data_IF_975133141742
#
_entry.id   IF_975133141742
#
_cell.length_a   1.000
_cell.length_b   1.000
_cell.length_c   1.000
_cell.angle_alpha   90.00
_cell.angle_beta   90.00
_cell.angle_gamma   90.00
#
_symmetry.space_group_name_H-M   'P 1'
#
loop_
_entity.id
_entity.type
_entity.pdbx_description
1 polymer ?
#
# COMPACT_ATOMS: atom_id res chain seq x y z
N UNK A 1 -5.39 -25.20 3.95
CA UNK A 1 -6.12 -24.30 3.74
C UNK A 1 -6.77 -23.85 2.92
N UNK A 2 -8.00 -23.77 2.56
CA UNK A 2 -8.48 -22.85 1.40
C UNK A 2 -8.91 -21.33 1.97
N UNK A 3 -9.51 -20.90 0.81
CA UNK A 3 -10.17 -19.42 1.01
C UNK A 3 -11.07 -19.58 1.67
N UNK A 4 -12.16 -20.31 1.09
CA UNK A 4 -13.10 -20.72 2.19
C UNK A 4 -13.05 -20.69 3.70
N UNK A 5 -12.19 -21.57 4.17
CA UNK A 5 -11.82 -21.81 5.76
C UNK A 5 -11.27 -20.85 5.92
N UNK A 6 -10.37 -20.05 5.38
CA UNK A 6 -9.92 -18.60 6.30
C UNK A 6 -10.57 -17.63 6.10
N UNK A 7 -11.53 -17.18 5.86
CA UNK A 7 -13.03 -16.74 5.35
C UNK A 7 -13.95 -17.08 6.86
N UNK A 8 -14.28 -18.37 7.23
CA UNK A 8 -15.10 -19.09 7.65
C UNK A 8 -14.39 -18.52 9.13
N UNK A 9 -13.02 -18.83 9.49
CA UNK A 9 -12.01 -18.51 10.69
C UNK A 9 -12.27 -17.03 11.02
N UNK A 10 -11.97 -16.45 10.25
CA UNK A 10 -11.81 -14.52 10.46
C UNK A 10 -13.52 -14.39 10.83
N UNK A 11 -14.31 -14.85 10.25
CA UNK A 11 -15.95 -14.51 10.46
C UNK A 11 -16.08 -15.06 11.98
N UNK A 12 -16.03 -16.09 12.31
CA UNK A 12 -16.18 -16.79 13.41
C UNK A 12 -15.00 -15.98 14.65
N UNK A 13 -14.17 -15.32 14.77
CA UNK A 13 -12.92 -14.47 15.42
C UNK A 13 -14.30 -12.83 15.64
N UNK A 14 -14.16 -12.29 14.54
CA UNK A 14 -15.12 -11.07 14.17
C UNK A 14 -16.27 -11.09 15.01
N UNK A 15 -17.00 -12.69 14.71
CA UNK A 15 -18.57 -12.50 15.77
C UNK A 15 -18.48 -12.42 17.15
N UNK A 16 -17.50 -13.89 17.25
CA UNK A 16 -17.32 -14.42 19.34
C UNK A 16 -16.55 -13.50 19.45
N UNK A 17 -15.48 -12.81 19.20
CA UNK A 17 -14.41 -11.69 19.62
C UNK A 17 -14.03 -12.94 20.95
N UNK A 18 -12.84 -13.47 20.60
CA UNK A 18 -12.30 -14.85 21.37
C UNK A 18 -11.21 -14.24 22.15
N UNK A 19 -10.56 -13.48 21.42
CA UNK A 19 -9.34 -12.40 21.32
C UNK A 19 -9.42 -11.34 22.15
N UNK A 20 -8.53 -10.81 23.07
CA UNK A 20 -8.41 -9.79 23.25
C UNK A 20 -8.40 -8.68 22.90
N UNK A 21 -7.56 -8.48 21.93
CA UNK A 21 -6.94 -7.67 20.92
C UNK A 21 -8.38 -7.20 19.92
N UNK A 22 -9.23 -8.60 19.57
CA UNK A 22 -10.08 -8.23 18.79
C UNK A 22 -11.18 -7.34 19.27
N UNK A 23 -11.63 -7.66 20.66
CA UNK A 23 -12.37 -6.89 21.45
C UNK A 23 -11.68 -5.74 21.50
N UNK A 24 -10.61 -5.50 21.50
CA UNK A 24 -9.99 -3.56 21.53
C UNK A 24 -10.20 -3.01 19.86
N UNK A 25 -9.30 -3.66 19.11
CA UNK A 25 -10.01 -3.64 17.85
C UNK A 25 -11.56 -2.74 17.35
N UNK A 26 -12.39 -3.54 17.48
CA UNK A 26 -13.45 -3.52 17.21
C UNK A 26 -14.47 -2.64 18.37
N UNK A 27 -13.42 -2.08 18.93
CA UNK A 27 -14.41 -1.43 20.04
C UNK A 27 -14.25 0.32 19.68
N UNK A 28 -13.19 -0.01 18.71
CA UNK A 28 -13.00 1.71 17.82
C UNK A 28 -12.65 2.12 16.71
N UNK A 29 -13.02 0.46 15.97
CA UNK A 29 -13.31 0.39 15.08
C UNK A 29 -14.36 -0.84 14.07
N UNK A 30 -14.48 -0.39 12.91
CA UNK A 30 -15.59 -1.19 11.81
C UNK A 30 -14.79 -1.74 10.74
N UNK A 31 -14.94 -3.25 10.70
CA UNK A 31 -14.71 -3.93 9.78
C UNK A 31 -15.65 -3.32 7.71
N UNK A 32 -15.53 -3.42 7.11
CA UNK A 32 -16.51 -3.10 6.19
C UNK A 32 -16.85 -4.63 5.60
N UNK A 33 -18.40 -4.74 5.50
CA UNK A 33 -18.90 -6.20 5.21
C UNK A 33 -19.54 -5.86 3.80
N UNK A 34 -19.60 -6.71 2.57
CA UNK A 34 -20.24 -6.98 1.32
C UNK A 34 -21.28 -8.19 1.42
N UNK A 35 -22.42 -8.07 1.15
CA UNK A 35 -23.47 -9.13 1.10
C UNK A 35 -23.31 -10.02 2.40
N UNK A 36 -23.33 -9.36 3.39
CA UNK A 36 -22.93 -9.28 4.98
C UNK A 36 -22.09 -10.97 4.93
N UNK A 37 -21.38 -10.56 4.15
CA UNK A 37 -19.74 -11.26 4.81
C UNK A 37 -18.71 -10.22 4.92
N UNK A 38 -17.72 -10.35 5.86
CA UNK A 38 -16.50 -9.44 5.75
C UNK A 38 -16.02 -9.64 4.74
N UNK A 39 -15.56 -7.77 4.16
CA UNK A 39 -14.58 -7.89 3.12
C UNK A 39 -13.29 -8.31 2.93
N UNK A 40 -12.90 -9.34 2.15
CA UNK A 40 -11.32 -9.35 2.63
C UNK A 40 -10.97 -8.94 1.01
N UNK A 41 -9.66 -7.67 1.58
CA UNK A 41 -9.24 -7.51 -0.04
C UNK A 41 -8.09 -8.06 0.13
N UNK A 42 -7.04 -8.67 0.53
CA UNK A 42 -5.93 -9.78 0.10
C UNK A 42 -5.85 -10.53 1.28
N UNK A 43 -5.71 -12.49 0.82
CA UNK A 43 -5.05 -12.91 1.64
C UNK A 43 -3.54 -13.43 1.16
N UNK A 44 -2.80 -13.13 2.00
CA UNK A 44 -1.52 -13.33 1.85
C UNK A 44 -1.10 -14.41 2.13
N UNK A 45 -0.17 -15.56 1.37
CA UNK A 45 0.65 -16.98 1.54
C UNK A 45 1.76 -17.00 0.75
N UNK A 46 2.48 -15.78 0.90
CA UNK A 46 3.99 -16.25 0.39
C UNK A 46 4.54 -16.39 1.28
N UNK A 47 4.46 -16.31 2.63
CA UNK A 47 4.62 -16.04 3.90
C UNK A 47 6.17 -17.78 3.91
N UNK A 48 7.19 -18.11 4.55
CA UNK A 48 7.79 -19.57 4.93
C UNK A 48 7.02 -19.65 6.32
N UNK A 49 6.57 -18.71 7.12
CA UNK A 49 6.30 -19.12 8.25
C UNK A 49 5.28 -19.51 8.90
N UNK A 50 4.40 -20.77 8.21
CA UNK A 50 3.01 -21.30 7.79
C UNK A 50 1.84 -20.28 8.62
N UNK A 51 2.18 -18.60 8.53
CA UNK A 51 1.22 -18.06 8.88
C UNK A 51 0.26 -17.34 7.04
N UNK A 52 -0.95 -17.32 7.47
CA UNK A 52 -1.64 -16.43 6.48
C UNK A 52 -2.11 -15.36 6.66
N UNK A 53 -1.83 -14.41 6.14
CA UNK A 53 -2.36 -13.24 6.45
C UNK A 53 -3.50 -12.55 5.97
N UNK A 54 -4.67 -12.15 6.63
CA UNK A 54 -5.90 -11.87 5.96
C UNK A 54 -6.17 -10.10 6.17
N UNK A 55 -5.78 -9.52 4.77
CA UNK A 55 -6.11 -7.83 5.04
C UNK A 55 -7.75 -7.23 4.91
N UNK A 56 -8.18 -6.75 5.97
CA UNK A 56 -9.76 -6.43 5.79
C UNK A 56 -9.99 -5.14 6.03
N UNK A 57 -10.55 -4.20 4.95
CA UNK A 57 -10.40 -2.77 5.06
C UNK A 57 -11.42 -2.68 6.37
N UNK A 58 -11.06 -1.29 6.99
CA UNK A 58 -11.85 -0.24 7.85
C UNK A 58 -12.53 0.52 7.35
N UNK A 59 -13.68 0.64 8.23
CA UNK A 59 -14.72 1.52 7.48
C UNK A 59 -14.10 2.85 7.69
N UNK A 60 -14.64 3.72 6.88
CA UNK A 60 -13.56 5.38 6.91
C UNK A 60 -12.37 5.49 6.83
N UNK A 61 -11.43 4.47 7.20
CA UNK A 61 -9.88 4.48 7.03
C UNK A 61 -9.35 3.40 6.36
N UNK A 62 -7.96 4.32 5.58
CA UNK A 62 -7.26 3.59 4.80
C UNK A 62 -5.99 2.06 5.45
N UNK A 63 -6.04 2.06 6.25
CA UNK A 63 -5.01 0.98 6.95
C UNK A 63 -5.88 -0.25 7.29
N UNK A 64 -5.61 -1.42 7.28
CA UNK A 64 -6.49 -2.83 7.66
C UNK A 64 -6.66 -3.78 8.87
N UNK A 65 -7.09 -4.27 8.96
CA UNK A 65 -6.94 -5.20 9.99
C UNK A 65 -5.98 -5.72 9.34
N UNK A 66 -5.25 -6.59 10.50
CA UNK A 66 -3.92 -7.46 9.99
C UNK A 66 -4.51 -8.98 10.65
N UNK A 67 -5.62 -10.20 9.72
CA UNK A 67 -5.69 -11.06 10.45
C UNK A 67 -4.76 -11.97 10.04
N UNK A 68 -3.83 -12.70 11.33
CA UNK A 68 -2.85 -13.99 11.35
C UNK A 68 -3.78 -14.86 11.62
N UNK A 69 -3.15 -15.92 10.92
CA UNK A 69 -3.95 -17.25 10.99
C UNK A 69 -2.88 -18.69 10.76
N UNK A 70 -2.88 -19.03 11.82
CA UNK A 70 -1.75 -20.47 11.88
C UNK A 70 -1.94 -21.54 11.00
N UNK A 71 -1.29 -22.51 9.87
CA UNK A 71 -2.06 -23.46 9.25
C UNK A 71 -1.65 -24.42 10.43
N UNK A 72 -1.18 -24.57 10.83
CA UNK A 72 -0.66 -25.80 11.69
C UNK A 72 -2.43 -25.72 12.83
N UNK A 73 -2.43 -25.22 13.39
CA UNK A 73 -3.10 -25.24 14.25
C UNK A 73 -4.53 -24.87 13.69
N UNK A 74 -4.75 -24.36 12.68
CA UNK A 74 -6.49 -23.96 12.19
C UNK A 74 -6.51 -22.54 12.64
N UNK A 75 -6.16 -22.06 13.70
CA UNK A 75 -6.61 -21.02 13.92
C UNK A 75 -6.51 -19.15 14.05
N UNK A 76 -7.50 -18.27 14.19
CA UNK A 76 -6.63 -16.83 14.17
C UNK A 76 -6.10 -16.98 15.77
N UNK A 77 -4.85 -16.08 15.57
CA UNK A 77 -3.61 -16.36 16.33
C UNK A 77 -3.56 -14.67 16.94
N UNK A 78 -3.65 -14.19 15.92
CA UNK A 78 -4.03 -12.53 16.21
C UNK A 78 -4.37 -11.88 15.51
N UNK A 79 -4.68 -10.54 16.00
CA UNK A 79 -5.30 -9.10 15.05
C UNK A 79 -4.26 -8.38 15.23
N UNK A 80 -3.90 -7.22 13.91
CA UNK A 80 -3.38 -6.19 14.01
C UNK A 80 -3.85 -5.50 13.62
N UNK A 81 -3.31 -4.18 13.32
CA UNK A 81 -3.46 -3.46 12.16
C UNK A 81 -2.00 -2.90 11.05
N UNK A 82 -2.26 -3.16 10.25
CA UNK A 82 -1.79 -3.22 8.88
C UNK A 82 -1.64 -1.66 8.00
N UNK A 83 -0.53 -0.36 8.21
CA UNK A 83 -0.51 0.62 7.20
C UNK A 83 -0.69 0.37 6.39
N UNK A 84 -1.69 1.52 5.66
CA UNK A 84 -2.05 1.98 3.82
C UNK A 84 -0.62 1.72 3.98
N UNK A 85 -0.24 1.39 2.55
CA UNK A 85 0.72 1.48 1.53
C UNK A 85 0.96 1.79 0.15
N UNK A 86 1.32 3.17 -0.23
CA UNK A 86 1.55 3.18 -1.27
C UNK A 86 2.81 3.30 -1.96
N UNK A 87 3.11 2.61 -2.98
CA UNK A 87 4.78 2.73 -3.21
C UNK A 87 4.87 2.95 -4.35
N UNK A 88 4.90 3.73 -5.67
CA UNK A 88 5.02 4.26 -6.67
C UNK A 88 5.86 5.36 -7.25
N UNK A 89 6.37 4.70 -8.67
CA UNK A 89 7.44 5.82 -9.17
C UNK A 89 6.18 7.04 -9.64
N UNK A 90 6.97 8.25 -9.55
CA UNK A 90 6.26 9.51 -9.84
C UNK A 90 7.34 10.54 -10.51
N UNK A 91 7.11 10.78 -11.87
CA UNK A 91 7.73 12.38 -12.17
C UNK A 91 6.81 13.14 -13.04
N UNK A 92 7.21 14.11 -12.40
CA UNK A 92 6.27 15.45 -12.90
C UNK A 92 7.33 16.61 -13.84
N UNK A 93 6.57 17.60 -14.15
CA UNK A 93 7.29 18.60 -14.82
C UNK A 93 6.16 19.74 -15.08
N UNK A 94 6.91 20.94 -14.70
CA UNK A 94 6.17 22.18 -14.95
C UNK A 94 6.03 22.68 -16.75
N UNK A 95 7.37 21.69 -17.29
CA UNK A 95 7.13 22.16 -18.96
C UNK A 95 6.65 21.19 -19.53
N UNK A 96 7.25 19.70 -19.02
CA UNK A 96 6.81 18.76 -20.74
C UNK A 96 5.18 18.39 -20.02
N UNK A 97 4.76 17.88 -21.16
CA UNK A 97 3.27 17.33 -21.18
C UNK A 97 2.67 15.86 -20.97
N UNK A 98 2.34 15.42 -20.57
CA UNK A 98 1.64 14.05 -20.43
C UNK A 98 2.05 13.09 -21.01
N UNK A 99 2.34 13.36 -22.34
CA UNK A 99 2.44 12.68 -23.60
C UNK A 99 3.83 12.84 -24.04
N UNK A 100 4.52 13.94 -23.76
CA UNK A 100 6.06 13.63 -23.84
C UNK A 100 6.49 12.83 -22.96
N UNK A 101 5.76 12.96 -21.46
CA UNK A 101 6.50 11.96 -20.10
C UNK A 101 6.39 10.46 -20.76
N UNK A 102 5.00 9.88 -21.41
CA UNK A 102 4.38 8.86 -21.74
C UNK A 102 6.13 8.19 -23.06
N UNK A 103 5.79 9.17 -23.83
CA UNK A 103 7.21 8.65 -24.80
C UNK A 103 8.38 8.14 -24.39
N UNK A 104 9.21 9.00 -22.49
CA UNK A 104 10.35 8.55 -22.51
C UNK A 104 10.64 6.85 -22.01
N UNK A 105 9.32 6.55 -21.67
CA UNK A 105 9.53 4.70 -21.20
C UNK A 105 8.43 3.93 -22.45
N UNK A 106 8.67 2.78 -21.93
CA UNK A 106 7.90 1.52 -22.40
C UNK A 106 7.28 1.22 -21.49
N UNK A 107 7.19 1.64 -20.32
CA UNK A 107 6.51 0.99 -19.08
C UNK A 107 4.60 1.92 -19.21
N UNK A 108 3.97 1.07 -18.77
CA UNK A 108 2.76 1.88 -19.12
C UNK A 108 2.23 2.47 -17.50
N UNK A 109 1.90 3.65 -17.66
CA UNK A 109 1.44 4.91 -16.29
C UNK A 109 0.65 4.06 -15.76
N UNK A 110 0.25 4.05 -14.66
CA UNK A 110 -1.31 3.96 -13.74
C UNK A 110 -2.26 5.24 -14.12
N UNK A 111 -1.63 6.37 -13.89
CA UNK A 111 -1.81 7.60 -14.03
C UNK A 111 -0.85 8.94 -14.48
N UNK A 112 -2.05 9.01 -15.35
CA UNK A 112 -1.37 10.62 -16.19
C UNK A 112 -2.46 11.84 -16.27
N UNK A 113 -1.36 12.80 -16.18
CA UNK A 113 -2.37 14.11 -16.78
C UNK A 113 -1.72 15.16 -16.49
N UNK A 114 -2.14 16.42 -17.42
CA UNK A 114 -1.32 17.34 -18.08
C UNK A 114 -1.40 18.47 -16.68
N UNK A 115 -0.71 19.67 -16.94
CA UNK A 115 -0.74 20.81 -16.18
C UNK A 115 -1.90 21.34 -17.00
N UNK A 116 -2.94 22.00 -16.25
CA UNK A 116 -4.00 22.64 -16.69
C UNK A 116 -5.22 22.08 -16.56
N UNK A 117 -4.96 20.16 -16.57
CA UNK A 117 -6.28 19.66 -16.16
C UNK A 117 -6.96 20.24 -14.77
N UNK A 118 -8.15 19.64 -15.13
CA UNK A 118 -9.19 19.77 -14.09
C UNK A 118 -8.51 18.15 -12.81
N UNK A 119 -8.52 18.75 -11.39
CA UNK A 119 -8.19 17.77 -10.39
C UNK A 119 -9.34 17.11 -10.13
N UNK A 120 -9.44 15.70 -9.88
CA UNK A 120 -10.47 14.68 -9.32
C UNK A 120 -11.73 15.48 -8.85
N UNK A 121 -11.08 16.45 -7.61
CA UNK A 121 -11.60 17.63 -6.59
C UNK A 121 -12.79 18.40 -7.46
N UNK A 122 -12.56 18.92 -8.80
CA UNK A 122 -13.29 19.68 -9.48
C UNK A 122 -13.18 21.07 -9.41
N UNK A 123 -11.88 21.34 -8.50
CA UNK A 123 -11.76 22.71 -7.32
C UNK A 123 -10.91 23.44 -7.68
N UNK A 124 -10.07 22.82 -8.46
CA UNK A 124 -8.95 23.74 -9.56
C UNK A 124 -7.91 22.58 -9.98
N UNK A 125 -6.96 23.64 -10.82
CA UNK A 125 -6.45 22.84 -11.81
C UNK A 125 -5.30 22.07 -11.21
N UNK A 126 -4.55 21.33 -12.17
CA UNK A 126 -3.13 21.26 -11.74
C UNK A 126 -1.65 21.98 -12.60
N UNK A 127 -0.41 21.91 -11.76
CA UNK A 127 0.00 23.27 -11.54
C UNK A 127 1.13 22.61 -12.85
N UNK A 128 1.15 21.41 -12.79
CA UNK A 128 2.11 20.35 -13.49
C UNK A 128 2.24 19.06 -14.09
N UNK A 129 2.13 18.66 -15.21
CA UNK A 129 2.01 17.48 -15.76
C UNK A 129 2.43 16.20 -14.88
N UNK A 130 2.09 15.06 -15.04
CA UNK A 130 2.37 13.82 -14.05
C UNK A 130 2.34 12.49 -14.88
N UNK A 131 3.52 12.00 -14.91
CA UNK A 131 3.65 10.05 -14.65
C UNK A 131 3.62 9.16 -13.32
N UNK A 132 2.70 8.46 -13.05
CA UNK A 132 2.52 7.75 -11.81
C UNK A 132 2.64 5.99 -12.60
N UNK A 133 3.24 5.20 -11.95
CA UNK A 133 3.58 3.70 -12.16
C UNK A 133 3.46 2.97 -10.65
N UNK A 134 2.43 2.59 -10.77
CA UNK A 134 1.77 1.79 -9.30
C UNK A 134 1.61 0.33 -9.35
N UNK A 135 2.60 -0.64 -9.38
CA UNK A 135 3.03 -1.89 -9.99
C UNK A 135 1.70 -2.99 -9.08
N UNK A 136 2.18 -2.52 -8.00
CA UNK A 136 1.12 -3.13 -6.64
C UNK A 136 0.25 -2.32 -5.95
N UNK A 137 -0.92 -2.11 -6.42
CA UNK A 137 -2.18 -1.09 -5.47
C UNK A 137 -3.20 -2.07 -4.67
N UNK A 138 -2.60 -3.69 -4.61
CA UNK A 138 -3.29 -4.24 -3.10
C UNK A 138 -2.92 -4.11 -1.87
N UNK A 139 -3.53 -3.86 -0.81
CA UNK A 139 -2.91 -4.27 0.69
C UNK A 139 -1.36 -4.99 0.49
N UNK A 140 -0.46 -4.76 1.31
CA UNK A 140 0.89 -5.31 1.09
C UNK A 140 2.08 -4.59 2.28
N UNK A 141 3.14 -5.13 2.61
CA UNK A 141 4.27 -4.64 3.02
C UNK A 141 4.54 -3.48 2.32
N UNK A 142 6.01 -2.46 3.08
CA UNK A 142 6.37 -1.87 2.23
C UNK A 142 7.29 -2.08 1.80
N UNK A 143 7.91 -3.09 2.07
CA UNK A 143 9.41 -3.73 1.53
C UNK A 143 9.21 -4.54 0.04
N UNK A 144 8.14 -5.19 0.11
CA UNK A 144 7.38 -6.14 -1.09
C UNK A 144 7.30 -5.15 -2.11
N UNK A 145 6.55 -4.19 -1.63
CA UNK A 145 5.89 -2.97 -2.19
C UNK A 145 7.02 -2.12 -3.24
N UNK A 146 8.29 -2.30 -2.86
CA UNK A 146 9.11 -1.46 -2.79
C UNK A 146 10.31 -2.26 -3.86
N UNK A 147 10.00 -3.32 -3.26
CA UNK A 147 10.75 -4.58 -4.12
C UNK A 147 10.12 -4.68 -5.65
N UNK A 148 8.64 -4.92 -6.02
CA UNK A 148 8.01 -5.01 -6.38
C UNK A 148 7.72 -3.86 -7.85
N UNK A 149 8.08 -2.57 -7.19
CA UNK A 149 7.81 -1.47 -7.84
C UNK A 149 9.33 -1.50 -8.67
N UNK A 150 10.53 -1.75 -7.68
CA UNK A 150 12.01 -1.51 -8.40
C UNK A 150 11.81 -3.08 -9.74
N UNK A 151 11.18 -3.91 -9.51
CA UNK A 151 11.40 -5.24 -10.09
C UNK A 151 10.94 -4.68 -11.79
N UNK A 152 10.13 -3.81 -11.28
CA UNK A 152 9.08 -3.25 -12.54
C UNK A 152 9.52 -2.17 -13.17
N UNK A 153 10.22 -1.50 -12.40
CA UNK A 153 10.74 0.13 -13.10
C UNK A 153 12.10 -0.49 -13.86
N UNK A 154 12.65 -1.80 -13.47
CA UNK A 154 13.74 -2.35 -13.99
C UNK A 154 13.71 -2.81 -15.56
N UNK A 155 12.61 -3.21 -15.47
CA UNK A 155 12.18 -3.66 -17.30
C UNK A 155 12.66 -2.25 -18.34
N UNK A 156 12.90 -1.15 -18.09
CA UNK A 156 13.21 -0.05 -18.69
C UNK A 156 14.03 0.92 -17.84
N UNK A 157 15.23 0.54 -17.80
CA UNK A 157 16.08 1.19 -16.85
C UNK A 157 16.53 2.56 -17.83
N UNK A 158 16.96 2.80 -18.71
CA UNK A 158 16.86 3.89 -19.96
C UNK A 158 16.20 5.00 -19.60
N UNK A 159 14.85 4.29 -19.47
CA UNK A 159 13.41 5.22 -19.60
C UNK A 159 13.45 5.67 -18.77
N UNK A 160 13.32 4.94 -17.13
CA UNK A 160 13.53 5.61 -16.29
C UNK A 160 14.21 6.79 -15.46
N UNK A 161 15.84 6.59 -15.80
CA UNK A 161 16.33 7.57 -16.12
C UNK A 161 16.58 8.70 -16.67
N UNK A 162 15.61 8.53 -17.96
CA UNK A 162 15.07 9.86 -18.74
C UNK A 162 13.85 10.72 -17.64
N UNK A 163 13.43 9.05 -17.24
CA UNK A 163 12.21 10.28 -16.66
C UNK A 163 12.77 11.75 -15.53
N UNK A 164 13.75 10.60 -14.31
CA UNK A 164 14.19 11.06 -13.03
C UNK A 164 14.69 12.35 -13.43
N UNK A 165 16.01 12.38 -15.08
CA UNK A 165 16.95 13.32 -15.06
C UNK A 165 16.13 14.69 -15.58
N UNK A 166 14.96 14.30 -16.74
CA UNK A 166 14.06 15.51 -17.42
C UNK A 166 12.79 15.93 -16.72
N UNK A 167 12.12 15.29 -15.97
CA UNK A 167 10.78 15.03 -14.98
C UNK A 167 10.97 14.96 -13.61
N UNK A 168 11.92 15.01 -12.91
CA UNK A 168 12.13 15.00 -11.49
C UNK A 168 11.49 13.59 -11.09
N UNK A 169 11.98 12.62 -11.12
CA UNK A 169 11.59 11.23 -11.27
C UNK A 169 12.16 10.59 -9.53
N UNK A 170 10.96 10.13 -9.04
CA UNK A 170 11.28 9.62 -7.67
C UNK A 170 10.45 8.41 -7.15
N UNK A 171 10.74 7.65 -6.39
CA UNK A 171 9.92 7.38 -5.57
C UNK A 171 9.11 7.96 -4.64
N UNK A 172 7.89 7.94 -4.51
CA UNK A 172 6.78 8.18 -3.64
C UNK A 172 6.65 7.48 -2.96
N UNK A 173 6.27 7.61 -1.52
CA UNK A 173 5.64 6.19 -0.55
C UNK A 173 4.69 7.36 0.21
N UNK A 174 2.86 6.78 0.32
CA UNK A 174 1.92 7.00 0.82
C UNK A 174 1.47 6.14 2.10
N UNK A 175 2.06 6.62 3.37
CA UNK A 175 1.62 5.69 4.62
C UNK A 175 0.46 6.48 4.86
N UNK A 176 -0.65 5.74 5.56
CA UNK A 176 -1.59 5.71 6.74
C UNK A 176 -1.35 4.51 7.84
N UNK A 177 -1.03 5.06 8.86
CA UNK A 177 -0.76 4.13 10.45
C UNK A 177 -1.79 4.62 11.20
N UNK A 178 -2.15 3.73 11.84
CA UNK A 178 -3.22 3.77 13.01
C UNK A 178 -2.71 4.41 13.83
N UNK A 179 -3.43 5.45 14.84
CA UNK A 179 -2.89 6.12 15.58
C UNK A 179 -2.89 5.42 16.67
N UNK A 180 -3.40 4.66 17.29
CA UNK A 180 -2.90 3.36 18.04
C UNK A 180 -2.01 2.99 18.61
N UNK A 181 -1.13 2.69 17.08
CA UNK A 181 -0.06 2.00 17.34
C UNK A 181 1.36 3.00 18.04
N UNK A 182 1.53 2.60 19.16
CA UNK A 182 3.15 2.99 19.92
C UNK A 182 3.90 3.43 18.95
N UNK A 183 4.57 2.63 17.76
CA UNK A 183 5.07 3.26 16.74
C UNK A 183 5.07 3.12 15.24
N UNK A 184 5.50 4.71 15.22
CA UNK A 184 5.02 4.82 13.49
C UNK A 184 6.41 4.38 12.61
N UNK A 185 5.93 3.74 11.80
CA UNK A 185 7.34 3.79 10.58
C UNK A 185 7.95 2.84 11.32
N UNK A 186 9.62 2.75 10.54
CA UNK A 186 10.21 1.31 11.21
C UNK A 186 10.55 0.72 9.89
N UNK A 187 10.19 1.03 8.70
CA UNK A 187 10.56 0.31 7.83
C UNK A 187 12.13 0.27 7.18
N UNK A 188 12.22 -0.51 6.55
CA UNK A 188 13.89 -1.38 6.44
C UNK A 188 14.39 -1.20 4.72
N UNK A 189 15.23 0.04 4.14
CA UNK A 189 15.64 -0.80 3.00
C UNK A 189 16.65 -1.23 2.86
N UNK A 190 16.40 -2.22 2.51
CA UNK A 190 17.79 -3.24 2.52
C UNK A 190 18.98 -2.66 1.12
N UNK A 191 20.29 -2.92 1.71
CA UNK A 191 21.25 -2.87 0.70
C UNK A 191 21.44 -2.88 -0.75
N UNK A 192 20.50 -4.36 -1.12
CA UNK A 192 20.23 -4.69 -2.89
C UNK A 192 19.19 -3.14 -3.05
N UNK A 193 18.32 -2.92 -2.89
CA UNK A 193 17.39 -2.26 -3.17
C UNK A 193 17.59 -0.88 -2.97
N UNK A 194 18.57 -0.33 -1.89
CA UNK A 194 19.07 0.84 -2.02
C UNK A 194 20.42 1.15 -3.05
N UNK A 195 20.80 -0.12 -4.01
CA UNK A 195 21.64 -0.22 -4.96
C UNK A 195 21.17 -0.10 -6.29
N UNK A 196 20.11 -0.27 -6.43
CA UNK A 196 18.71 -1.02 -7.84
C UNK A 196 18.31 0.79 -7.55
N UNK A 197 18.13 1.37 -6.45
CA UNK A 197 16.94 2.67 -6.71
C UNK A 197 18.64 3.64 -7.02
N UNK A 198 19.72 3.49 -6.35
CA UNK A 198 20.64 4.59 -6.86
C UNK A 198 21.19 4.40 -8.56
N UNK A 199 21.29 3.06 -9.07
CA UNK A 199 21.49 2.35 -10.15
C UNK A 199 20.23 3.04 -11.29
N UNK A 200 18.97 3.18 -10.57
CA UNK A 200 17.88 4.10 -11.20
C UNK A 200 18.04 5.49 -11.30
N UNK A 201 18.86 6.16 -10.48
CA UNK A 201 18.92 7.53 -10.45
C UNK A 201 18.18 8.14 -9.12
N UNK A 202 17.09 7.41 -8.63
CA UNK A 202 15.83 7.40 -7.69
C UNK A 202 16.23 7.88 -6.60
N UNK A 203 15.46 9.09 -6.00
CA UNK A 203 15.64 9.29 -4.88
C UNK A 203 13.97 8.85 -3.67
N UNK A 204 13.58 8.96 -3.14
CA UNK A 204 12.57 8.47 -2.30
C UNK A 204 11.97 9.50 -1.32
N UNK A 205 10.55 9.76 -1.04
CA UNK A 205 10.05 10.60 -0.68
C UNK A 205 8.80 9.82 0.50
N UNK A 206 8.64 10.55 1.60
CA UNK A 206 7.89 9.55 2.16
C UNK A 206 6.79 10.85 2.95
N UNK A 207 5.59 10.31 2.40
CA UNK A 207 4.66 10.84 3.00
C UNK A 207 3.79 10.38 4.15
N UNK A 208 3.95 10.38 5.58
CA UNK A 208 3.45 9.91 6.39
C UNK A 208 2.37 10.41 7.35
N UNK A 209 1.02 9.71 7.19
CA UNK A 209 -0.30 10.22 7.95
C UNK A 209 -0.27 9.26 9.07
N UNK A 210 -1.12 9.74 10.06
CA UNK A 210 -1.70 9.23 11.12
C UNK A 210 -2.76 9.09 11.16
N UNK A 211 -4.20 7.82 11.42
CA UNK A 211 -5.30 8.50 11.07
C UNK A 211 -6.06 7.28 12.19
N UNK A 212 -7.27 6.96 12.09
CA UNK A 212 -7.98 5.88 13.40
C UNK A 212 -8.04 6.68 14.56
N UNK A 213 -9.08 6.25 15.59
CA UNK A 213 -9.06 6.53 16.82
C UNK A 213 -8.27 6.02 17.74
N UNK A 214 -8.24 6.25 19.03
CA UNK A 214 -7.39 6.10 19.93
C UNK A 214 -8.04 4.90 20.58
N UNK A 215 -6.77 3.82 21.19
CA UNK A 215 -7.78 2.82 21.82
C UNK A 215 -8.50 3.64 23.33
N UNK A 216 -9.46 2.76 23.91
CA UNK A 216 -9.82 3.72 25.16
C UNK A 216 -9.20 3.44 26.57
N UNK A 217 -8.74 3.85 27.48
CA UNK A 217 -8.33 3.74 28.92
C UNK A 217 -8.72 2.70 29.48
#
# INVERSE_FOLDING_TARGET
>A
MTEQQVIELIQKEFKEKTLGVTKQYLEIHSPIYADNKLKIDRIDRDRTDNLIIAYLPVLDEKFYFAVYIDTKSNEVISIDTEAYHQVYFRATSETLSSDELKVMTRLTPTELWNKGDLRKSGKSNYTFSNLTILPNPEPDEFEDKLKKLLDFLEGDKEGIKQLVEKADGYVQVAMEIHKGNGMIGGHNIDTDNIRRMNDLGLSINFDLYVAGNSFKE
#
